data_IF_263067560029
#
_entry.id   IF_263067560029
#
_cell.length_a   1.000
_cell.length_b   1.000
_cell.length_c   1.000
_cell.angle_alpha   90.00
_cell.angle_beta   90.00
_cell.angle_gamma   90.00
#
_symmetry.space_group_name_H-M   'P 1'
#
loop_
_entity.id
_entity.type
_entity.pdbx_description
1 polymer ?
#
# COMPACT_ATOMS: atom_id res chain seq x y z
N UNK A 1 -17.06 0.03 -27.03
CA UNK A 1 -16.31 -0.81 -26.22
C UNK A 1 -15.38 -0.72 -24.86
N UNK A 2 -14.27 -1.16 -25.59
CA UNK A 2 -13.49 -1.38 -24.86
C UNK A 2 -12.53 0.04 -24.05
N UNK A 3 -12.23 1.29 -24.91
CA UNK A 3 -12.12 2.52 -24.63
C UNK A 3 -13.06 3.15 -23.69
N UNK A 4 -14.62 2.42 -23.79
CA UNK A 4 -15.31 2.95 -22.66
C UNK A 4 -14.81 2.62 -21.50
N UNK A 5 -14.88 1.31 -21.28
CA UNK A 5 -14.28 0.86 -20.50
C UNK A 5 -13.27 0.61 -19.28
N UNK A 6 -12.02 1.33 -20.01
CA UNK A 6 -10.79 1.86 -19.74
C UNK A 6 -11.02 3.07 -19.20
N UNK A 7 -11.94 4.16 -20.05
CA UNK A 7 -12.62 5.35 -19.45
C UNK A 7 -13.31 5.59 -18.22
N UNK A 8 -14.08 4.04 -17.95
CA UNK A 8 -14.56 3.79 -16.65
C UNK A 8 -13.64 3.94 -15.43
N UNK A 9 -13.02 2.96 -15.95
CA UNK A 9 -11.60 2.42 -14.95
C UNK A 9 -11.15 3.57 -14.50
N UNK A 10 -10.67 4.23 -15.45
CA UNK A 10 -9.82 5.67 -15.17
C UNK A 10 -11.02 6.70 -14.03
N UNK A 11 -12.15 6.58 -14.49
CA UNK A 11 -12.73 7.73 -13.69
C UNK A 11 -12.83 7.25 -12.13
N UNK A 12 -12.92 6.23 -11.83
CA UNK A 12 -13.97 5.59 -11.06
C UNK A 12 -12.03 5.58 -10.18
N UNK A 13 -10.56 4.72 -10.52
CA UNK A 13 -10.02 4.97 -10.16
C UNK A 13 -9.31 6.66 -9.46
N UNK A 14 -9.51 7.83 -10.10
CA UNK A 14 -9.74 9.48 -9.85
C UNK A 14 -10.24 9.65 -9.04
N UNK A 15 -11.76 9.24 -8.52
CA UNK A 15 -12.79 9.43 -7.40
C UNK A 15 -12.15 8.60 -6.54
N UNK A 16 -11.33 7.92 -6.18
CA UNK A 16 -10.78 6.94 -5.01
C UNK A 16 -11.85 5.48 -4.88
N UNK A 17 -12.65 5.37 -6.12
CA UNK A 17 -13.59 4.34 -5.88
C UNK A 17 -13.23 2.75 -6.36
N UNK A 18 -13.25 1.87 -5.15
CA UNK A 18 -12.40 0.36 -5.32
C UNK A 18 -13.45 0.17 -6.82
N UNK A 19 -12.66 -0.87 -7.71
CA UNK A 19 -12.83 -1.74 -8.24
C UNK A 19 -12.11 -2.82 -8.94
N UNK A 20 -12.50 -3.99 -9.85
CA UNK A 20 -11.67 -5.12 -10.53
C UNK A 20 -11.61 -4.95 -11.79
N UNK A 21 -10.44 -4.73 -12.27
CA UNK A 21 -10.69 -5.00 -13.89
C UNK A 21 -10.08 -6.58 -14.15
N UNK A 22 -11.00 -7.14 -14.77
CA UNK A 22 -11.50 -8.43 -15.32
C UNK A 22 -11.21 -8.27 -16.78
N UNK A 23 -10.30 -9.22 -16.95
CA UNK A 23 -10.06 -9.68 -18.16
C UNK A 23 -9.65 -11.46 -18.65
N UNK A 24 -10.36 -11.76 -19.59
CA UNK A 24 -10.28 -13.34 -20.25
C UNK A 24 -8.94 -13.18 -20.76
N UNK A 25 -7.80 -14.18 -20.31
CA UNK A 25 -6.29 -14.18 -19.98
C UNK A 25 -6.18 -15.74 -21.18
N UNK A 26 -7.13 -16.39 -21.55
CA UNK A 26 -7.11 -18.08 -22.04
C UNK A 26 -8.71 -18.21 -22.04
N UNK A 27 -9.25 -19.05 -23.54
CA UNK A 27 -9.80 -19.50 -23.13
C UNK A 27 -9.99 -20.95 -23.99
N UNK A 28 -10.99 -21.94 -24.17
CA UNK A 28 -11.00 -23.04 -24.96
C UNK A 28 -12.53 -23.06 -25.21
N UNK A 29 -12.29 -23.90 -26.56
CA UNK A 29 -13.55 -24.53 -26.92
C UNK A 29 -14.35 -24.98 -26.25
N UNK A 30 -15.83 -24.74 -26.29
CA UNK A 30 -16.93 -24.01 -26.91
C UNK A 30 -17.09 -22.42 -25.68
N UNK A 31 -16.28 -21.65 -25.38
CA UNK A 31 -16.64 -20.61 -24.75
C UNK A 31 -17.04 -19.39 -25.23
N UNK A 32 -18.18 -18.73 -25.11
CA UNK A 32 -18.56 -17.69 -25.85
C UNK A 32 -17.80 -16.02 -25.47
N UNK A 33 -16.85 -16.26 -24.72
CA UNK A 33 -15.66 -15.04 -24.50
C UNK A 33 -14.80 -15.60 -26.03
N UNK A 34 -14.07 -14.10 -25.55
CA UNK A 34 -12.64 -14.20 -26.80
C UNK A 34 -11.72 -13.89 -25.70
N UNK A 35 -10.13 -14.18 -25.92
CA UNK A 35 -9.20 -13.41 -25.25
C UNK A 35 -9.54 -12.14 -25.40
N UNK A 36 -9.08 -11.53 -24.45
CA UNK A 36 -9.09 -9.80 -24.34
C UNK A 36 -10.28 -9.26 -24.29
N UNK A 37 -11.42 -9.96 -23.87
CA UNK A 37 -12.43 -9.70 -23.61
C UNK A 37 -12.46 -9.24 -21.86
N UNK A 38 -13.34 -8.14 -21.46
CA UNK A 38 -13.03 -7.38 -20.35
C UNK A 38 -13.79 -6.61 -20.15
N UNK A 39 -14.27 -7.03 -18.52
CA UNK A 39 -14.92 -6.12 -17.51
C UNK A 39 -14.73 -5.61 -16.72
N UNK A 40 -15.06 -4.63 -15.66
CA UNK A 40 -14.94 -3.41 -15.34
C UNK A 40 -16.33 -3.81 -13.86
N UNK A 41 -15.91 -4.55 -12.34
CA UNK A 41 -16.60 -4.98 -11.65
C UNK A 41 -16.16 -3.63 -10.79
N UNK A 42 -17.58 -3.12 -9.97
CA UNK A 42 -17.44 -2.12 -8.75
C UNK A 42 -17.94 -3.04 -7.32
N UNK A 43 -17.44 -2.38 -6.71
CA UNK A 43 -17.22 -2.61 -4.90
C UNK A 43 -18.88 -2.73 -4.75
N UNK A 44 -19.88 -2.16 -5.34
CA UNK A 44 -21.32 -2.47 -5.36
C UNK A 44 -21.68 -3.67 -5.95
N UNK A 45 -21.28 -4.34 -6.87
CA UNK A 45 -21.29 -5.07 -7.70
C UNK A 45 -22.06 -5.13 -8.94
N UNK A 46 -21.52 -3.78 -9.57
CA UNK A 46 -22.09 -3.16 -10.87
C UNK A 46 -21.09 -4.20 -11.84
N UNK A 47 -21.44 -4.21 -13.19
CA UNK A 47 -20.45 -5.52 -14.00
C UNK A 47 -20.82 -4.36 -15.54
N UNK A 48 -19.65 -4.10 -15.46
CA UNK A 48 -19.08 -3.50 -16.92
C UNK A 48 -18.63 -4.04 -18.03
N UNK A 49 -19.10 -4.56 -18.64
CA UNK A 49 -18.49 -4.99 -20.02
C UNK A 49 -18.63 -6.55 -20.34
N UNK A 50 -18.17 -7.43 -20.96
CA UNK A 50 -18.03 -9.08 -20.93
C UNK A 50 -17.06 -9.69 -20.49
N UNK A 51 -17.18 -11.03 -20.02
CA UNK A 51 -16.40 -12.21 -20.71
C UNK A 51 -17.05 -13.39 -20.65
N UNK A 52 -17.94 -13.83 -21.91
CA UNK A 52 -18.61 -14.54 -21.94
C UNK A 52 -19.83 -15.33 -21.28
N UNK A 53 -20.29 -14.03 -21.05
CA UNK A 53 -22.16 -13.75 -20.83
C UNK A 53 -22.43 -14.20 -19.17
N UNK A 54 -23.71 -14.68 -19.11
CA UNK A 54 -24.06 -14.74 -17.67
C UNK A 54 -23.81 -15.61 -17.06
N UNK A 55 -23.06 -17.04 -17.69
CA UNK A 55 -22.74 -18.16 -16.57
C UNK A 55 -21.61 -17.67 -16.15
N UNK A 56 -20.68 -16.97 -16.59
CA UNK A 56 -19.17 -16.37 -15.64
C UNK A 56 -19.68 -15.45 -14.66
N UNK A 57 -20.83 -14.42 -14.93
CA UNK A 57 -20.75 -13.80 -13.73
C UNK A 57 -20.94 -13.39 -12.17
N UNK A 58 -21.51 -14.55 -11.74
CA UNK A 58 -21.66 -14.92 -10.75
C UNK A 58 -20.56 -15.05 -9.77
N UNK A 59 -19.62 -16.16 -9.90
CA UNK A 59 -18.50 -16.26 -9.51
C UNK A 59 -17.56 -15.64 -10.32
N UNK A 60 -17.18 -14.55 -10.76
CA UNK A 60 -16.15 -13.73 -11.25
C UNK A 60 -16.94 -12.67 -10.41
N UNK A 61 -17.66 -12.05 -9.86
CA UNK A 61 -18.66 -11.09 -9.53
C UNK A 61 -18.01 -11.65 -7.32
N UNK A 62 -18.09 -12.65 -7.43
CA UNK A 62 -18.00 -13.13 -5.98
C UNK A 62 -16.20 -13.29 -5.66
N UNK A 63 -15.92 -13.73 -6.87
CA UNK A 63 -13.94 -13.62 -6.56
C UNK A 63 -13.31 -12.04 -6.62
N UNK A 64 -14.05 -11.43 -7.33
CA UNK A 64 -13.72 -9.80 -7.82
C UNK A 64 -13.91 -9.22 -6.17
N UNK A 65 -14.90 -9.51 -5.84
CA UNK A 65 -15.16 -8.75 -4.13
C UNK A 65 -14.15 -9.69 -3.20
N UNK A 66 -13.78 -10.61 -3.46
CA UNK A 66 -12.67 -11.17 -2.66
C UNK A 66 -11.50 -11.06 -2.99
N UNK A 67 -11.17 -10.28 -3.99
CA UNK A 67 -9.96 -9.64 -4.45
C UNK A 67 -10.25 -8.18 -3.87
N UNK A 68 -11.24 -7.12 -4.00
CA UNK A 68 -11.27 -6.49 -3.40
C UNK A 68 -10.86 -6.12 -2.04
N UNK A 69 -11.46 -6.90 -1.25
CA UNK A 69 -11.48 -7.03 0.64
C UNK A 69 -9.27 -7.82 0.79
N UNK A 70 -9.04 -8.45 -0.47
CA UNK A 70 -7.70 -8.80 0.39
C UNK A 70 -6.88 -8.11 -0.49
N UNK A 71 -7.25 -7.42 -1.17
CA UNK A 71 -6.22 -6.06 -2.30
C UNK A 71 -5.26 -7.42 -2.84
N UNK A 72 -5.28 -8.15 -3.48
CA UNK A 72 -4.22 -9.06 -3.97
C UNK A 72 -5.09 -9.84 -5.43
N UNK A 73 -4.22 -9.51 -6.67
CA UNK A 73 -4.93 -10.22 -7.83
C UNK A 73 -5.00 -11.30 -7.67
N UNK A 74 -5.98 -12.18 -8.80
CA UNK A 74 -6.32 -13.64 -8.65
C UNK A 74 -6.71 -13.80 -10.28
N UNK A 75 -6.07 -15.50 -10.69
CA UNK A 75 -6.40 -15.72 -11.66
C UNK A 75 -7.85 -16.86 -11.32
N UNK A 76 -8.48 -17.04 -11.99
CA UNK A 76 -9.70 -17.94 -12.31
C UNK A 76 -9.92 -18.45 -13.27
N UNK A 77 -9.72 -19.70 -12.60
CA UNK A 77 -10.47 -21.12 -14.29
C UNK A 77 -11.95 -21.02 -14.22
N UNK A 78 -12.59 -20.72 -14.99
CA UNK A 78 -13.79 -21.16 -14.85
C UNK A 78 -14.03 -22.69 -15.79
N UNK A 79 -14.42 -23.73 -15.35
CA UNK A 79 -14.79 -24.89 -16.29
C UNK A 79 -15.79 -25.64 -15.68
N UNK A 80 -16.50 -26.42 -16.29
CA UNK A 80 -17.34 -27.49 -15.76
C UNK A 80 -16.60 -28.54 -15.45
N UNK A 81 -15.28 -28.84 -15.53
CA UNK A 81 -14.45 -29.97 -14.80
C UNK A 81 -13.48 -28.94 -13.86
N UNK A 82 -13.86 -28.66 -12.62
CA UNK A 82 -12.86 -27.62 -12.46
C UNK A 82 -11.24 -28.78 -11.81
N UNK A 83 -11.19 -29.66 -11.58
CA UNK A 83 -10.58 -30.59 -11.14
C UNK A 83 -9.08 -30.90 -12.05
N UNK A 84 -9.72 -30.60 -13.41
CA UNK A 84 -8.57 -30.97 -14.50
C UNK A 84 -8.09 -29.68 -14.72
N UNK A 85 -8.83 -28.30 -14.97
CA UNK A 85 -8.06 -27.30 -14.62
C UNK A 85 -7.24 -26.44 -13.53
N UNK A 86 -7.06 -27.14 -12.35
CA UNK A 86 -5.80 -27.29 -11.30
C UNK A 86 -4.58 -27.00 -11.71
N UNK A 87 -4.35 -25.80 -11.43
CA UNK A 87 -2.84 -25.00 -11.63
C UNK A 87 -2.49 -24.06 -10.19
N UNK A 88 -0.76 -24.18 -10.84
CA UNK A 88 -0.29 -23.15 -9.34
C UNK A 88 -0.52 -21.74 -9.46
N UNK A 89 -1.29 -21.28 -8.43
CA UNK A 89 -1.74 -20.15 -8.26
C UNK A 89 -3.02 -19.93 -9.21
N UNK A 90 -3.96 -20.92 -9.87
CA UNK A 90 -5.42 -20.30 -10.59
C UNK A 90 -6.49 -21.06 -9.41
N UNK A 91 -7.47 -20.17 -9.67
CA UNK A 91 -8.00 -20.51 -8.60
C UNK A 91 -8.95 -21.17 -9.57
N UNK A 92 -9.31 -22.38 -9.78
CA UNK A 92 -10.33 -23.48 -10.79
C UNK A 92 -11.57 -23.65 -9.63
N UNK A 93 -12.94 -23.38 -10.40
CA UNK A 93 -13.91 -23.09 -10.16
C UNK A 93 -14.83 -23.58 -10.90
N UNK A 94 -16.25 -23.89 -10.50
CA UNK A 94 -17.43 -24.35 -11.24
C UNK A 94 -17.44 -23.41 -12.55
N UNK A 95 -18.16 -24.27 -13.72
CA UNK A 95 -19.25 -23.08 -14.34
C UNK A 95 -20.25 -23.80 -14.48
N UNK A 96 -21.61 -23.03 -14.41
CA UNK A 96 -22.98 -23.35 -15.08
C UNK A 96 -23.28 -23.69 -16.45
N UNK A 97 -21.77 -23.16 -17.51
CA UNK A 97 -22.65 -22.68 -18.94
C UNK A 97 -22.47 -24.31 -19.39
N UNK A 98 -23.55 -24.47 -20.44
CA UNK A 98 -24.03 -26.01 -21.08
C UNK A 98 -22.97 -25.85 -22.02
N UNK A 99 -22.06 -24.85 -22.29
CA UNK A 99 -21.30 -25.11 -23.85
C UNK A 99 -20.01 -25.79 -23.30
N UNK A 100 -19.93 -26.21 -22.34
CA UNK A 100 -18.92 -26.69 -21.93
C UNK A 100 -17.24 -26.83 -21.56
N UNK A 101 -17.40 -25.09 -22.44
CA UNK A 101 -16.13 -24.19 -22.21
C UNK A 101 -15.32 -24.10 -21.15
N UNK A 102 -13.57 -24.04 -21.46
CA UNK A 102 -13.00 -23.29 -20.04
C UNK A 102 -12.59 -22.00 -20.82
N UNK A 103 -12.69 -20.99 -19.24
CA UNK A 103 -12.56 -19.54 -19.79
C UNK A 103 -11.17 -19.34 -18.53
N UNK A 104 -10.40 -18.82 -18.61
CA UNK A 104 -9.18 -18.32 -17.57
C UNK A 104 -9.26 -16.54 -17.56
N UNK A 105 -9.59 -16.28 -16.14
CA UNK A 105 -9.81 -14.84 -15.93
C UNK A 105 -8.95 -14.13 -15.03
N UNK A 106 -8.37 -13.17 -15.51
CA UNK A 106 -7.43 -12.79 -14.49
C UNK A 106 -8.31 -11.36 -14.12
N UNK A 107 -8.33 -11.23 -12.66
CA UNK A 107 -8.92 -10.24 -12.09
C UNK A 107 -7.40 -9.38 -11.25
N UNK A 108 -7.74 -8.02 -11.68
CA UNK A 108 -6.88 -6.90 -10.59
C UNK A 108 -7.77 -6.00 -9.91
N UNK A 109 -7.44 -6.04 -8.72
CA UNK A 109 -8.29 -5.52 -7.68
C UNK A 109 -7.35 -3.80 -7.77
N UNK A 110 -8.31 -2.91 -8.34
CA UNK A 110 -8.03 -1.59 -8.22
C UNK A 110 -8.44 -0.50 -6.79
N UNK A 111 -7.40 -0.67 -6.14
CA UNK A 111 -7.42 -0.08 -4.66
C UNK A 111 -7.57 1.60 -4.65
N UNK A 112 -8.11 2.31 -3.71
CA UNK A 112 -7.41 3.80 -3.62
C UNK A 112 -6.34 3.59 -3.36
N UNK A 113 -5.74 4.70 -3.33
CA UNK A 113 -4.42 5.67 -2.82
C UNK A 113 -4.64 5.05 -1.66
N UNK A 114 -3.42 4.27 -0.42
CA UNK A 114 -3.21 4.95 0.61
C UNK A 114 -3.16 6.44 1.25
N UNK A 115 -3.60 6.98 2.08
CA UNK A 115 -3.64 7.90 2.75
C UNK A 115 -2.49 7.71 4.19
N UNK A 116 -1.55 8.88 3.91
CA UNK A 116 -0.83 9.30 5.46
C UNK A 116 -0.99 10.57 5.93
N UNK A 117 -2.05 10.42 6.78
CA UNK A 117 -2.18 11.56 8.03
C UNK A 117 -1.20 11.86 8.82
N UNK A 118 -0.75 12.99 8.42
CA UNK A 118 0.47 13.87 9.25
C UNK A 118 0.22 14.46 9.94
N UNK A 119 0.36 14.40 11.15
CA UNK A 119 0.61 15.86 12.08
C UNK A 119 1.86 16.69 12.47
N UNK A 120 1.99 17.69 11.63
CA UNK A 120 3.29 18.68 11.94
C UNK A 120 3.61 18.65 10.41
N UNK A 121 4.74 19.77 10.59
CA UNK A 121 5.02 20.34 9.66
C UNK A 121 6.48 20.37 9.44
N UNK A 122 7.43 19.38 10.95
CA UNK A 122 8.84 18.99 11.24
C UNK A 122 9.35 18.64 9.97
N UNK A 123 10.72 18.88 9.59
CA UNK A 123 11.83 18.66 8.61
C UNK A 123 11.07 17.09 8.16
N UNK A 124 11.31 16.39 9.24
CA UNK A 124 10.86 14.63 9.74
C UNK A 124 9.91 14.68 8.87
N UNK A 125 8.25 15.36 9.02
CA UNK A 125 7.16 15.23 8.34
C UNK A 125 6.70 15.42 6.82
N UNK A 126 8.10 16.81 6.84
CA UNK A 126 8.15 17.15 4.96
C UNK A 126 8.78 15.83 4.60
N UNK A 127 9.78 15.44 4.92
CA UNK A 127 10.84 14.59 3.93
C UNK A 127 9.83 13.13 3.88
N UNK A 128 8.86 12.50 4.99
CA UNK A 128 8.64 11.33 4.94
C UNK A 128 7.12 11.63 3.69
N UNK A 129 6.32 12.90 3.90
CA UNK A 129 5.60 13.28 3.01
C UNK A 129 5.78 13.10 1.13
N UNK A 130 7.31 13.54 1.08
CA UNK A 130 7.68 13.52 -0.10
C UNK A 130 7.98 12.12 -0.58
N UNK A 131 8.81 11.03 0.67
CA UNK A 131 8.31 9.39 -0.10
C UNK A 131 6.88 9.04 -0.10
N UNK A 132 6.14 9.32 0.90
CA UNK A 132 4.55 9.04 0.34
C UNK A 132 4.19 8.95 -0.84
N UNK A 133 4.22 10.32 -1.60
CA UNK A 133 4.22 10.95 -2.81
C UNK A 133 5.07 9.99 -3.85
N UNK A 134 6.21 9.69 -3.77
CA UNK A 134 7.08 8.99 -4.41
C UNK A 134 6.53 7.48 -4.85
N UNK A 135 6.15 7.10 -3.80
CA UNK A 135 5.29 5.76 -4.03
C UNK A 135 3.96 5.86 -4.05
N UNK A 136 3.10 6.96 -4.49
CA UNK A 136 1.92 6.83 -4.38
C UNK A 136 0.74 7.13 -3.95
N UNK A 137 1.22 7.44 -2.45
CA UNK A 137 0.46 7.86 -1.71
C UNK A 137 -0.32 8.94 -1.82
N UNK A 138 -1.82 9.29 -1.32
CA UNK A 138 -2.05 10.46 -1.05
C UNK A 138 -1.70 11.03 0.64
N UNK A 139 -1.13 12.47 0.78
CA UNK A 139 -1.20 13.25 2.11
C UNK A 139 -1.68 14.01 2.45
N UNK A 140 -2.30 14.11 3.37
CA UNK A 140 -3.02 14.63 4.44
C UNK A 140 -2.73 15.45 5.48
N UNK A 141 -2.28 16.41 5.57
CA UNK A 141 -2.01 17.11 6.66
C UNK A 141 -2.63 17.48 7.16
N UNK A 142 -2.70 17.55 8.77
CA UNK A 142 -3.53 17.86 9.90
C UNK A 142 -2.94 18.51 11.00
N UNK A 143 -3.79 19.47 11.29
CA UNK A 143 -3.28 20.23 12.31
C UNK A 143 -4.51 21.32 13.36
N UNK A 144 -3.91 22.04 14.36
CA UNK A 144 -5.34 22.22 14.94
C UNK A 144 -5.79 23.88 13.88
N UNK A 145 -4.90 24.35 13.82
CA UNK A 145 -4.98 25.81 12.74
C UNK A 145 -4.58 25.18 11.08
N UNK A 146 -5.18 24.32 10.26
CA UNK A 146 -4.43 24.37 9.33
C UNK A 146 -3.90 25.52 8.30
N UNK A 147 -2.49 25.23 7.95
CA UNK A 147 -2.27 26.47 7.20
C UNK A 147 -2.64 25.38 5.70
N UNK A 148 -3.15 25.89 4.12
CA UNK A 148 -2.61 25.68 2.82
C UNK A 148 -1.47 25.55 2.98
N UNK A 149 -1.29 23.87 2.27
CA UNK A 149 -0.06 23.71 1.51
C UNK A 149 -0.11 22.88 0.30
N UNK A 150 -1.10 23.87 -0.48
CA UNK A 150 -1.55 23.66 -2.08
C UNK A 150 -0.62 23.62 -2.78
N UNK A 151 0.57 24.22 -2.51
CA UNK A 151 1.80 24.10 -3.56
C UNK A 151 2.07 22.75 -3.26
N UNK A 152 2.70 21.81 -2.33
CA UNK A 152 2.69 20.91 -1.76
C UNK A 152 1.81 19.63 -2.70
N UNK A 153 0.52 19.92 -2.85
CA UNK A 153 -0.44 19.03 -3.46
C UNK A 153 -0.65 18.44 -2.24
N UNK A 154 -0.76 18.91 -0.74
CA UNK A 154 -1.52 18.10 0.29
C UNK A 154 -3.00 18.84 0.07
N UNK A 155 -3.87 17.63 1.12
CA UNK A 155 -5.22 17.66 1.59
C UNK A 155 -5.07 18.52 3.04
N UNK A 156 -5.15 19.80 3.05
CA UNK A 156 -5.30 19.63 4.64
C UNK A 156 -6.76 19.75 5.43
N UNK A 157 -6.58 19.25 6.82
CA UNK A 157 -7.75 19.29 7.44
C UNK A 157 -7.56 19.59 8.66
N UNK A 158 -8.66 20.72 9.45
CA UNK A 158 -8.52 20.62 11.01
C UNK A 158 -8.78 19.49 11.48
N UNK A 159 -7.99 19.28 12.67
CA UNK A 159 -7.82 18.31 13.36
C UNK A 159 -9.32 17.52 13.58
N UNK A 160 -10.63 18.02 14.23
CA UNK A 160 -11.74 17.27 14.31
C UNK A 160 -12.35 16.80 12.91
N UNK A 161 -12.31 17.16 11.57
CA UNK A 161 -12.43 17.14 10.36
C UNK A 161 -12.03 15.69 9.99
N UNK A 162 -11.19 15.43 10.45
CA UNK A 162 -10.37 13.68 10.92
C UNK A 162 -11.35 12.50 10.52
N UNK A 163 -12.23 12.94 11.82
CA UNK A 163 -12.94 11.90 11.86
C UNK A 163 -13.82 11.23 10.59
N UNK A 164 -14.35 11.91 10.02
CA UNK A 164 -15.10 11.87 8.54
C UNK A 164 -13.96 11.14 7.77
N UNK A 165 -13.08 10.93 7.83
CA UNK A 165 -11.83 10.34 7.32
C UNK A 165 -11.90 8.76 7.53
N UNK A 166 -12.73 8.21 8.72
CA UNK A 166 -12.80 6.99 9.54
C UNK A 166 -13.79 6.13 8.59
N UNK A 167 -14.62 6.53 7.44
CA UNK A 167 -15.68 6.38 6.66
C UNK A 167 -15.10 6.03 5.57
N UNK A 168 -14.10 6.12 5.43
CA UNK A 168 -13.51 6.62 3.99
C UNK A 168 -12.50 5.20 3.12
N UNK A 169 -13.30 4.69 2.28
CA UNK A 169 -12.58 3.20 1.83
C UNK A 169 -11.09 3.46 1.29
N UNK A 170 -9.93 3.68 2.20
CA UNK A 170 -8.86 3.92 1.63
C UNK A 170 -7.97 3.25 2.67
N UNK A 171 -7.12 2.83 2.76
CA UNK A 171 -5.59 2.51 4.01
C UNK A 171 -5.18 3.77 4.45
N UNK A 172 -5.25 4.04 5.34
CA UNK A 172 -4.74 5.23 6.42
C UNK A 172 -3.96 5.11 7.26
N UNK A 173 -2.66 5.84 7.70
CA UNK A 173 -1.41 5.45 8.33
C UNK A 173 -0.82 7.31 8.48
N UNK A 174 -1.24 7.19 10.43
CA UNK A 174 -0.87 8.21 11.06
C UNK A 174 0.54 8.00 11.34
N UNK A 175 0.78 9.56 11.47
CA UNK A 175 1.97 9.65 12.08
C UNK A 175 2.13 11.22 12.32
N UNK A 176 2.49 10.99 13.70
CA UNK A 176 2.44 12.49 14.83
C UNK A 176 3.98 12.57 15.00
N UNK A 177 4.27 14.01 14.29
CA UNK A 177 5.85 14.83 14.16
C UNK A 177 5.60 16.41 14.31
N UNK A 178 5.17 16.56 15.48
CA UNK A 178 4.65 18.21 15.68
C UNK A 178 5.79 18.70 16.34
N UNK A 179 6.85 17.87 16.10
CA UNK A 179 7.94 18.72 17.57
C UNK A 179 7.41 19.44 19.10
N UNK A 180 5.91 18.19 19.67
CA UNK A 180 5.74 18.41 20.95
C UNK A 180 4.41 19.57 20.83
N UNK A 181 4.29 19.83 19.79
CA UNK A 181 3.28 20.97 19.95
C UNK A 181 1.76 20.18 19.57
N UNK A 182 0.86 20.36 21.01
CA UNK A 182 -0.36 19.58 20.60
C UNK A 182 -0.65 18.23 20.31
N UNK A 183 0.49 17.42 21.10
CA UNK A 183 0.56 16.29 20.88
C UNK A 183 -0.55 14.86 21.01
N UNK A 184 -1.09 15.76 22.43
CA UNK A 184 -2.12 15.01 22.63
C UNK A 184 -3.59 14.77 21.96
N UNK A 185 -3.94 16.15 21.50
CA UNK A 185 -4.70 16.45 20.56
C UNK A 185 -4.65 15.99 19.32
N UNK A 186 -3.44 16.13 19.04
CA UNK A 186 -3.10 14.89 17.95
C UNK A 186 -2.95 13.49 17.52
N UNK A 187 -2.98 12.99 18.64
CA UNK A 187 -3.26 11.31 19.40
C UNK A 187 -4.72 11.43 19.03
N UNK A 188 -5.83 11.76 19.70
CA UNK A 188 -7.41 11.80 19.47
C UNK A 188 -7.68 12.03 18.49
N UNK A 189 -6.67 13.17 17.47
CA UNK A 189 -7.41 13.30 16.10
C UNK A 189 -7.19 12.05 15.73
N UNK A 190 -5.72 11.34 15.60
CA UNK A 190 -5.61 10.13 14.83
C UNK A 190 -6.55 9.45 14.75
N UNK A 191 -6.88 8.78 16.56
CA UNK A 191 -7.29 7.59 17.21
C UNK A 191 -8.66 7.76 16.09
N UNK A 192 -9.79 9.04 16.12
CA UNK A 192 -10.86 9.36 15.41
C UNK A 192 -10.63 8.88 13.80
N UNK A 193 -9.57 8.87 13.29
CA UNK A 193 -9.62 8.81 12.19
C UNK A 193 -9.36 6.95 11.34
N UNK A 194 -9.59 5.85 12.36
CA UNK A 194 -8.67 4.86 12.86
C UNK A 194 -8.39 4.46 11.89
N UNK A 195 -6.76 4.69 11.31
CA UNK A 195 -5.83 4.30 10.55
C UNK A 195 -5.76 2.91 10.98
N UNK A 196 -5.09 1.99 10.15
CA UNK A 196 -4.13 0.76 10.23
C UNK A 196 -2.94 0.67 11.42
N UNK A 197 -2.38 2.28 11.28
CA UNK A 197 -1.32 2.31 11.59
C UNK A 197 -1.32 3.93 12.59
N UNK A 198 -0.36 3.89 13.86
CA UNK A 198 -0.44 5.16 14.15
C UNK A 198 0.93 5.18 15.08
N UNK A 199 1.58 6.45 14.72
CA UNK A 199 2.79 6.56 15.36
C UNK A 199 3.62 7.70 15.50
N UNK A 200 4.39 7.72 16.66
CA UNK A 200 4.66 9.61 17.27
C UNK A 200 5.89 9.58 17.59
N UNK A 201 6.52 10.33 16.50
CA UNK A 201 8.32 11.04 16.65
C UNK A 201 7.74 11.46 17.86
N UNK A 202 8.39 10.81 18.85
CA UNK A 202 9.00 11.70 20.49
C UNK A 202 9.76 10.51 21.16
N UNK A 203 10.25 11.21 22.00
CA UNK A 203 10.97 9.76 23.44
C UNK A 203 10.08 9.73 23.37
N UNK A 204 10.67 8.17 24.49
CA UNK A 204 10.00 7.39 24.69
C UNK A 204 9.19 8.23 26.40
N UNK A 205 10.37 8.95 26.78
CA UNK A 205 10.00 9.32 28.22
C UNK A 205 8.68 10.10 28.12
N UNK A 206 8.83 11.20 27.15
CA UNK A 206 7.80 12.31 26.11
C UNK A 206 6.68 11.45 25.99
N UNK A 207 6.53 10.25 25.14
CA UNK A 207 5.55 9.73 25.55
C UNK A 207 4.73 9.22 26.32
N UNK A 208 5.64 8.55 27.44
CA UNK A 208 5.16 8.14 28.17
C UNK A 208 4.10 9.14 29.26
N UNK A 209 4.85 10.88 29.29
CA UNK A 209 3.87 11.57 29.92
C UNK A 209 2.32 11.78 29.31
N UNK A 210 2.61 12.02 27.68
CA UNK A 210 1.61 12.07 27.03
C UNK A 210 0.37 10.83 27.25
N UNK A 211 0.83 9.99 27.47
CA UNK A 211 0.36 8.80 27.85
C UNK A 211 -0.96 8.73 29.10
N UNK A 212 0.02 9.21 30.40
CA UNK A 212 -0.59 9.28 31.59
C UNK A 212 -1.82 10.50 30.89
N UNK A 213 -1.27 11.81 30.74
CA UNK A 213 -1.88 12.97 30.47
C UNK A 213 -3.26 12.43 30.00
N UNK A 214 -3.12 11.84 28.58
CA UNK A 214 -4.52 11.05 28.02
C UNK A 214 -5.36 10.09 28.84
N UNK A 215 -4.91 9.10 29.83
CA UNK A 215 -5.47 8.20 30.25
C UNK A 215 -6.09 9.00 31.68
N UNK A 216 -5.69 10.27 32.23
CA UNK A 216 -6.61 11.33 32.70
C UNK A 216 -7.49 12.14 32.39
N UNK A 217 -7.26 12.34 30.36
CA UNK A 217 -8.35 12.48 30.03
C UNK A 217 -9.49 11.42 29.79
N UNK A 218 -9.55 10.14 30.22
CA UNK A 218 -10.50 9.49 29.97
C UNK A 218 -10.07 9.06 28.40
N UNK A 219 -9.39 8.68 27.60
CA UNK A 219 -8.46 8.18 26.64
C UNK A 219 -8.22 6.59 26.61
N UNK A 220 -9.10 5.55 26.30
CA UNK A 220 -8.75 4.44 26.98
C UNK A 220 -7.32 4.01 26.81
N UNK A 221 -6.93 3.08 27.74
CA UNK A 221 -5.33 2.63 27.66
C UNK A 221 -5.45 1.41 26.10
N UNK A 222 -6.40 0.77 26.08
CA UNK A 222 -6.26 0.26 24.54
C UNK A 222 -5.77 1.17 23.14
N UNK A 223 -6.88 1.85 23.61
CA UNK A 223 -6.34 3.00 21.99
C UNK A 223 -5.13 3.76 22.01
N UNK A 224 -4.47 3.72 23.38
CA UNK A 224 -3.46 4.75 23.47
C UNK A 224 -2.03 3.42 22.94
N UNK A 225 -2.27 1.85 23.49
CA UNK A 225 -1.39 0.88 23.32
C UNK A 225 -1.26 0.80 21.64
N UNK A 226 -2.30 0.54 20.46
CA UNK A 226 -2.05 1.27 19.45
C UNK A 226 -1.08 1.93 18.70
N UNK A 227 -0.55 2.82 19.64
CA UNK A 227 0.29 4.18 19.09
C UNK A 227 1.71 3.71 19.45
N UNK A 228 2.55 3.30 18.06
CA UNK A 228 3.71 3.30 17.83
C UNK A 228 4.57 4.25 18.50
N UNK A 229 5.52 4.47 19.46
CA UNK A 229 6.47 4.95 20.22
C UNK A 229 8.11 4.72 20.39
N UNK A 230 9.52 5.05 19.73
CA UNK A 230 9.35 5.50 19.05
C UNK A 230 8.50 5.41 17.31
N UNK A 231 7.91 6.28 16.46
CA UNK A 231 8.01 5.57 15.42
C UNK A 231 8.40 5.16 14.33
N UNK A 232 8.50 4.28 13.16
CA UNK A 232 8.99 3.37 12.77
C UNK A 232 9.62 1.50 12.93
N UNK A 233 10.44 1.72 12.57
CA UNK A 233 10.93 0.29 12.56
C UNK A 233 12.80 0.71 12.85
N UNK A 234 12.97 0.42 13.87
CA UNK A 234 14.09 0.44 14.66
C UNK A 234 15.64 -0.04 13.68
N UNK A 235 16.18 0.79 12.67
CA UNK A 235 16.79 0.40 11.31
C UNK A 235 18.35 1.04 12.26
N UNK A 236 18.65 1.52 13.59
CA UNK A 236 19.56 2.52 13.91
C UNK A 236 19.76 3.53 13.44
N UNK A 237 18.61 4.22 12.48
CA UNK A 237 18.91 5.47 12.24
C UNK A 237 18.83 6.43 13.12
N UNK A 238 20.88 7.01 13.19
CA UNK A 238 21.25 8.13 13.31
C UNK A 238 20.86 9.11 12.58
N UNK A 239 19.65 10.27 13.42
CA UNK A 239 20.00 11.53 12.48
C UNK A 239 21.12 11.87 12.41
N UNK A 240 21.72 12.30 11.61
CA UNK A 240 23.61 13.20 12.02
C UNK A 240 22.98 14.93 12.87
N UNK A 241 23.36 14.48 13.76
CA UNK A 241 23.66 15.93 14.68
C UNK A 241 24.07 17.10 13.86
N UNK A 242 23.00 18.04 14.07
CA UNK A 242 23.04 19.21 13.97
C UNK A 242 24.02 20.10 15.20
N UNK A 243 25.15 20.48 14.68
CA UNK A 243 26.02 21.30 15.72
C UNK A 243 25.41 22.31 16.31
N UNK A 244 25.00 21.53 17.44
CA UNK A 244 24.56 22.87 18.77
C UNK A 244 25.45 23.90 18.88
N UNK A 245 25.55 24.96 18.31
CA UNK A 245 26.73 26.37 18.25
C UNK A 245 26.19 26.78 19.48
N UNK A 246 26.60 25.93 20.66
CA UNK A 246 27.24 27.10 21.87
C UNK A 246 28.07 26.63 22.39
N UNK A 247 29.24 27.45 21.53
CA UNK A 247 30.85 26.71 21.62
C UNK A 247 31.76 28.27 21.19
N UNK A 248 31.78 28.98 22.80
CA UNK A 248 32.89 30.08 22.76
C UNK A 248 34.22 30.02 21.31
N UNK A 249 34.63 31.33 20.97
CA UNK A 249 35.30 30.79 20.18
C UNK A 249 36.88 30.54 21.37
N UNK A 250 37.94 29.71 21.11
CA UNK A 250 38.95 29.55 21.41
C UNK A 250 39.69 28.90 20.12
N UNK A 251 40.49 30.08 19.42
CA UNK A 251 41.55 29.59 18.26
C UNK A 251 42.17 28.40 18.12
N UNK A 252 42.41 27.48 17.23
CA UNK A 252 43.08 27.19 16.50
C UNK A 252 44.02 25.70 16.35
N UNK A 253 43.52 24.44 15.34
CA UNK A 253 44.78 24.08 15.32
C UNK A 253 43.81 23.03 13.68
N UNK A 254 44.58 22.96 12.83
CA UNK A 254 44.62 22.60 11.52
C UNK A 254 44.35 20.83 11.38
N UNK A 255 43.41 20.70 10.45
CA UNK A 255 42.59 19.49 10.25
C UNK A 255 44.12 18.00 9.99
N UNK A 256 43.90 16.81 10.16
CA UNK A 256 44.18 15.37 10.44
C UNK A 256 43.32 14.64 9.28
N UNK A 257 43.77 14.15 7.98
CA UNK A 257 42.90 13.51 7.35
C UNK A 257 42.81 11.99 8.03
N UNK A 258 41.45 11.16 8.45
CA UNK A 258 41.26 10.22 8.75
C UNK A 258 40.26 9.39 7.35
N UNK A 259 41.34 8.51 6.70
CA UNK A 259 40.85 7.59 5.68
C UNK A 259 39.47 6.57 6.18
N UNK A 260 38.87 6.38 5.35
CA UNK A 260 37.43 5.46 5.16
C UNK A 260 38.16 3.99 5.10
N UNK A 261 37.72 3.02 6.15
CA UNK A 261 38.21 1.66 5.65
C UNK A 261 36.32 1.05 5.80
N UNK A 262 36.77 0.32 4.42
CA UNK A 262 35.53 -0.37 4.23
C UNK A 262 35.30 -1.57 5.08
N UNK A 263 33.88 -2.08 5.94
CA UNK A 263 33.82 -3.28 6.26
C UNK A 263 33.71 -4.29 5.19
N UNK A 264 34.15 -5.20 5.65
CA UNK A 264 34.27 -6.77 5.13
C UNK A 264 32.52 -7.01 5.20
N UNK A 265 31.93 -7.74 4.29
CA UNK A 265 30.60 -8.35 3.76
C UNK A 265 30.34 -9.83 4.23
N UNK A 266 30.18 -9.99 5.31
CA UNK A 266 29.64 -11.20 5.63
C UNK A 266 29.77 -12.63 5.29
N UNK A 267 30.41 -13.78 5.57
CA UNK A 267 30.68 -14.94 4.46
C UNK A 267 29.13 -15.54 4.68
N UNK A 268 28.18 -15.99 3.82
CA UNK A 268 27.22 -16.43 3.59
C UNK A 268 26.37 -16.41 2.53
N UNK A 269 26.79 -16.57 1.34
CA UNK A 269 25.81 -17.30 0.43
C UNK A 269 26.17 -18.49 0.11
N UNK A 270 25.86 -19.12 -0.09
CA UNK A 270 25.75 -20.65 -0.36
C UNK A 270 25.14 -20.59 -1.38
N UNK A 271 26.04 -20.87 -2.91
CA UNK A 271 25.63 -20.68 -4.10
C UNK A 271 25.21 -22.42 -4.34
N UNK A 272 23.33 -22.34 -4.84
CA UNK A 272 23.25 -23.66 -5.24
C UNK A 272 24.00 -24.21 -6.39
N UNK A 273 24.53 -25.40 -6.33
CA UNK A 273 25.21 -26.31 -7.18
C UNK A 273 24.15 -26.99 -8.06
N UNK A 274 24.18 -26.62 -9.26
CA UNK A 274 23.49 -27.41 -10.57
C UNK A 274 24.24 -28.30 -11.12
N UNK A 275 23.57 -29.63 -11.72
CA UNK A 275 24.30 -30.30 -12.05
C UNK A 275 24.66 -30.02 -13.72
N UNK A 276 26.27 -29.36 -14.44
CA UNK A 276 26.13 -29.32 -15.88
C UNK A 276 26.43 -30.63 -16.74
N UNK A 277 25.67 -30.31 -17.91
CA UNK A 277 26.35 -31.30 -18.88
C UNK A 277 25.63 -30.95 -19.85
N UNK A 278 25.86 -30.05 -20.83
CA UNK A 278 24.95 -29.48 -22.53
C UNK A 278 26.11 -30.57 -23.14
N UNK A 279 25.67 -31.40 -23.95
CA UNK A 279 26.24 -32.35 -25.14
C UNK A 279 27.27 -31.06 -26.39
N UNK A 280 27.92 -31.13 -26.67
CA UNK A 280 28.90 -31.16 -27.48
C UNK A 280 28.15 -30.99 -28.75
N UNK A 281 27.88 -29.97 -29.72
CA UNK A 281 28.44 -30.78 -31.12
C UNK A 281 29.14 -30.94 -32.00
N UNK A 282 29.51 -31.89 -32.35
CA UNK A 282 30.83 -32.36 -32.94
C UNK A 282 30.27 -31.75 -34.79
N UNK A 283 31.11 -31.34 -35.60
CA UNK A 283 31.28 -30.88 -36.53
C UNK A 283 31.07 -32.02 -37.82
N UNK A 284 30.46 -31.79 -38.81
CA UNK A 284 30.68 -32.65 -40.34
C UNK A 284 31.73 -32.93 -40.46
N UNK A 285 32.07 -34.07 -41.22
CA UNK A 285 32.86 -34.72 -42.87
C UNK A 285 32.10 -35.74 -43.56
N UNK A 286 32.16 -35.80 -44.76
CA UNK A 286 31.97 -36.57 -45.60
C UNK A 286 30.63 -37.18 -45.60
#
# INVERSE_FOLDING_TARGET
>A
MRAELLQLAADLARKGEPFVLAMVVRKQAYSSAQQGDMAVITADGGYHGWLGGNCTQPTVKREARRALVEGTPRLVSLSPEPQTEARPGVLALPMTCHSGGTVDIYLEPVLPAPRLLLFGDSPCARALAQLAKAVGWSVDSVAADPVAHADRGYTDYAAPEIAALAAANARKFAVIATMGEADEDSIVAALSARPEYIGIVASRRRFAEIRESLLGRGVSAEALDRVKNPAGLDIGARVPEEPSTRATPTTSATPAAASVSSPNPPATWAQPQGPETWPSRSPRRS
#
